data_IF_693943534873
#
_entry.id   IF_693943534873
#
_cell.length_a   1.000
_cell.length_b   1.000
_cell.length_c   1.000
_cell.angle_alpha   90.00
_cell.angle_beta   90.00
_cell.angle_gamma   90.00
#
_symmetry.space_group_name_H-M   'P 1'
#
loop_
_entity.id
_entity.type
_entity.pdbx_description
1 polymer ?
#
# COMPACT_ATOMS: atom_id res chain seq x y z
N UNK A 1 -26.35 -22.78 -4.87
CA UNK A 1 -26.97 -21.42 -4.60
C UNK A 1 -25.55 -20.69 -4.15
N UNK A 2 -24.56 -20.29 -4.67
CA UNK A 2 -23.52 -19.49 -3.90
C UNK A 2 -23.30 -18.01 -4.20
N UNK A 3 -23.96 -17.54 -3.10
CA UNK A 3 -24.11 -15.78 -2.71
C UNK A 3 -22.86 -15.53 -3.24
N UNK A 4 -22.26 -14.35 -4.19
CA UNK A 4 -21.56 -13.59 -4.58
C UNK A 4 -21.12 -12.30 -3.75
N UNK A 5 -20.12 -12.79 -2.34
CA UNK A 5 -19.87 -11.35 -1.56
C UNK A 5 -19.51 -10.23 -2.15
N UNK A 6 -20.31 -8.97 -2.14
CA UNK A 6 -19.84 -7.92 -2.85
C UNK A 6 -18.26 -7.18 -2.26
N UNK A 7 -17.71 -7.42 -3.53
CA UNK A 7 -16.22 -6.68 -3.07
C UNK A 7 -16.25 -5.50 -2.49
N UNK A 8 -15.50 -5.30 -1.13
CA UNK A 8 -15.27 -4.59 0.23
C UNK A 8 -15.15 -2.73 -0.57
N UNK A 9 -16.07 -2.28 -0.80
CA UNK A 9 -15.87 -0.66 -1.24
C UNK A 9 -15.65 0.20 0.35
N UNK A 10 -16.23 -0.01 1.22
CA UNK A 10 -15.80 0.71 2.80
C UNK A 10 -14.38 1.43 2.67
N UNK A 11 -13.18 0.68 2.01
CA UNK A 11 -12.36 0.83 2.29
C UNK A 11 -11.46 2.12 1.40
N UNK A 12 -12.08 2.67 0.22
CA UNK A 12 -11.63 3.09 -1.02
C UNK A 12 -12.79 4.65 -0.71
N UNK A 13 -13.99 4.15 0.37
CA UNK A 13 -14.82 5.66 0.26
C UNK A 13 -13.68 6.08 1.58
N UNK A 14 -13.72 5.59 2.30
CA UNK A 14 -12.59 6.34 3.67
C UNK A 14 -11.50 6.65 2.82
N UNK A 15 -10.68 6.48 1.82
CA UNK A 15 -9.42 6.82 1.55
C UNK A 15 -9.71 8.22 0.91
N UNK A 16 -10.81 7.86 -0.34
CA UNK A 16 -11.28 9.22 -0.65
C UNK A 16 -11.77 10.37 0.23
N UNK A 17 -12.65 10.14 1.48
CA UNK A 17 -13.24 11.11 2.29
C UNK A 17 -11.48 11.37 2.69
N UNK A 18 -10.30 11.28 2.59
CA UNK A 18 -9.21 11.42 3.67
C UNK A 18 -8.20 12.77 2.48
N UNK A 19 -8.47 12.03 1.06
CA UNK A 19 -8.17 13.09 0.04
C UNK A 19 -8.71 14.36 0.00
N UNK A 20 -9.75 14.60 0.51
CA UNK A 20 -10.64 15.71 0.46
C UNK A 20 -10.62 16.66 1.32
N UNK A 21 -9.78 15.71 3.19
CA UNK A 21 -9.77 16.90 3.97
C UNK A 21 -8.94 17.17 4.01
N UNK A 22 -7.19 17.10 3.46
CA UNK A 22 -5.79 18.14 2.71
C UNK A 22 -6.67 19.12 1.70
N UNK A 23 -6.02 20.66 2.28
CA UNK A 23 -6.05 21.02 0.95
C UNK A 23 -4.36 20.69 0.22
N UNK A 24 -4.48 21.11 -1.42
CA UNK A 24 -3.60 21.06 -2.13
C UNK A 24 -2.73 21.96 -1.46
N UNK A 25 -1.12 20.68 -1.36
CA UNK A 25 0.02 22.01 -1.13
C UNK A 25 0.16 23.38 -1.99
N UNK A 26 0.52 24.19 -1.32
CA UNK A 26 0.43 25.60 -2.28
C UNK A 26 2.02 25.76 -2.59
N UNK A 27 1.81 24.65 -3.45
CA UNK A 27 3.37 25.16 -4.24
C UNK A 27 2.98 24.67 -6.05
N UNK A 28 2.63 25.60 -6.91
CA UNK A 28 3.56 25.69 -8.28
C UNK A 28 2.41 26.75 -8.84
N UNK A 29 2.99 27.78 -8.86
CA UNK A 29 3.35 28.82 -10.72
C UNK A 29 2.92 27.95 -11.94
N UNK A 30 1.43 28.01 -12.18
CA UNK A 30 0.91 27.63 -13.62
C UNK A 30 2.10 28.11 -15.11
N UNK A 31 3.32 27.04 -15.43
CA UNK A 31 3.89 27.02 -16.69
C UNK A 31 3.42 26.48 -17.64
N UNK A 32 2.53 27.08 -18.77
CA UNK A 32 2.06 26.79 -20.18
C UNK A 32 2.96 26.04 -21.00
N UNK A 33 3.10 24.59 -21.11
CA UNK A 33 3.87 23.98 -22.04
C UNK A 33 2.94 23.20 -22.68
N UNK A 34 3.72 23.01 -24.09
CA UNK A 34 3.06 22.60 -25.52
C UNK A 34 2.28 21.15 -25.19
N UNK A 35 1.62 20.69 -25.84
CA UNK A 35 1.21 19.27 -26.05
C UNK A 35 1.66 18.47 -26.82
N UNK A 36 3.12 17.95 -26.05
CA UNK A 36 3.74 16.72 -25.54
C UNK A 36 3.30 15.87 -24.63
N UNK A 37 2.88 14.17 -24.97
CA UNK A 37 2.86 13.73 -24.23
C UNK A 37 2.81 13.81 -22.55
N UNK A 38 2.31 13.97 -21.73
CA UNK A 38 2.66 14.77 -20.49
C UNK A 38 3.07 13.64 -19.71
N UNK A 39 4.55 14.01 -19.32
CA UNK A 39 5.43 13.43 -18.35
C UNK A 39 4.85 13.07 -17.30
N UNK A 40 4.34 11.82 -16.84
CA UNK A 40 3.74 11.56 -15.54
C UNK A 40 4.28 12.61 -14.43
N UNK A 41 3.42 13.52 -13.36
CA UNK A 41 4.41 14.09 -12.54
C UNK A 41 4.85 13.41 -11.61
N UNK A 42 6.33 13.34 -11.17
CA UNK A 42 6.67 12.79 -10.19
C UNK A 42 6.24 12.92 -8.22
N UNK A 43 6.12 11.82 -8.06
CA UNK A 43 5.65 12.07 -6.78
C UNK A 43 6.87 13.05 -5.57
N UNK A 44 5.97 14.37 -4.87
CA UNK A 44 6.93 14.93 -3.97
C UNK A 44 6.49 13.86 -2.87
N UNK A 45 7.76 13.00 -2.94
CA UNK A 45 7.81 12.45 -1.52
C UNK A 45 8.94 12.99 -0.06
N UNK A 46 8.83 13.43 0.77
CA UNK A 46 9.63 13.59 1.35
C UNK A 46 10.53 13.08 2.33
N UNK A 47 11.93 12.97 2.59
CA UNK A 47 12.25 12.05 3.35
C UNK A 47 12.07 12.08 4.78
N UNK A 48 11.80 10.96 5.77
CA UNK A 48 11.48 11.00 7.16
C UNK A 48 10.18 11.33 7.15
N UNK A 49 9.16 11.66 6.66
CA UNK A 49 7.99 11.58 6.43
C UNK A 49 7.09 10.49 6.23
N UNK A 50 6.17 9.99 7.42
CA UNK A 50 5.66 8.72 7.13
C UNK A 50 4.39 9.10 6.29
N UNK A 51 4.64 7.49 5.12
CA UNK A 51 3.44 7.56 4.86
C UNK A 51 2.12 6.38 4.54
N UNK A 52 1.20 7.18 4.31
CA UNK A 52 0.40 6.06 4.18
C UNK A 52 0.15 5.22 2.56
N UNK A 53 0.56 4.34 2.28
CA UNK A 53 0.53 3.34 0.83
C UNK A 53 -0.13 2.29 0.64
N UNK A 54 -1.04 2.38 -0.17
CA UNK A 54 -1.67 1.23 -1.08
C UNK A 54 -1.60 0.83 -2.41
N UNK A 55 -1.90 -0.53 -2.29
CA UNK A 55 -1.77 -1.16 -4.19
C UNK A 55 -2.73 -2.06 -3.87
N UNK A 56 -3.57 -2.23 -5.31
CA UNK A 56 -4.76 -2.79 -5.74
C UNK A 56 -4.51 -3.48 -6.76
N UNK A 57 -4.86 -5.22 -6.87
CA UNK A 57 -5.22 -5.47 -8.04
C UNK A 57 -5.96 -4.81 -9.37
N UNK A 58 -5.09 -5.04 -10.52
CA UNK A 58 -6.09 -4.85 -11.41
C UNK A 58 -7.50 -5.35 -11.36
N UNK A 59 -8.48 -3.92 -11.69
CA UNK A 59 -9.90 -4.57 -12.12
C UNK A 59 -10.16 -5.15 -10.50
N UNK A 60 -9.71 -4.93 -9.07
CA UNK A 60 -9.53 -5.28 -8.27
C UNK A 60 -10.00 -6.76 -7.96
N UNK A 61 -8.89 -7.31 -8.71
CA UNK A 61 -8.66 -8.92 -8.93
C UNK A 61 -8.11 -9.19 -7.24
N UNK A 62 -7.89 -10.59 -7.52
CA UNK A 62 -7.24 -11.19 -6.44
C UNK A 62 -5.85 -11.31 -6.40
N UNK A 63 -4.73 -10.62 -6.05
CA UNK A 63 -3.42 -10.90 -6.03
C UNK A 63 -2.69 -12.11 -4.71
N UNK A 64 -3.92 -12.32 -3.80
CA UNK A 64 -2.54 -13.40 -3.05
C UNK A 64 -4.11 -14.41 -2.89
N UNK A 65 -3.34 -15.72 -3.06
CA UNK A 65 -4.67 -16.64 -3.14
C UNK A 65 -4.13 -18.10 -2.33
N UNK A 66 -2.99 -17.61 -1.49
CA UNK A 66 -2.47 -18.36 -0.14
C UNK A 66 -1.86 -17.36 0.05
N UNK A 67 -1.76 -18.70 1.59
CA UNK A 67 -0.96 -17.68 2.93
C UNK A 67 0.92 -17.69 2.22
N UNK A 68 1.15 -18.45 1.15
CA UNK A 68 2.76 -18.75 0.94
C UNK A 68 2.75 -17.45 -0.44
N UNK A 69 1.89 -17.17 -1.15
CA UNK A 69 2.02 -15.96 -1.79
C UNK A 69 1.95 -14.54 -0.89
N UNK A 70 1.30 -14.08 0.05
CA UNK A 70 1.48 -13.58 1.15
C UNK A 70 3.06 -13.51 1.81
N UNK A 71 3.68 -15.05 2.32
CA UNK A 71 5.27 -15.03 2.73
C UNK A 71 5.86 -14.37 1.88
N UNK A 72 5.50 -14.98 0.54
CA UNK A 72 7.01 -14.57 -0.74
C UNK A 72 6.42 -13.25 -0.71
N UNK A 73 5.38 -12.19 -0.78
CA UNK A 73 6.00 -10.88 -0.45
C UNK A 73 6.28 -10.51 0.13
N UNK A 74 5.68 -10.59 2.12
CA UNK A 74 6.67 -10.14 2.66
C UNK A 74 8.17 -10.56 2.68
N UNK A 75 9.07 -11.38 1.93
CA UNK A 75 10.25 -11.64 1.64
C UNK A 75 10.57 -10.52 0.83
N UNK A 76 10.05 -10.67 -0.26
CA UNK A 76 10.32 -9.61 -1.40
C UNK A 76 10.40 -8.29 -0.41
N UNK A 77 9.43 -7.84 -0.06
CA UNK A 77 9.73 -6.44 0.52
C UNK A 77 10.97 -6.72 1.89
N UNK A 78 11.09 -7.39 2.56
CA UNK A 78 12.22 -7.64 3.95
C UNK A 78 13.04 -7.49 3.33
N UNK A 79 13.74 -7.91 2.09
CA UNK A 79 14.97 -8.16 1.32
C UNK A 79 15.16 -6.82 0.65
N UNK A 80 14.44 -6.30 -0.03
CA UNK A 80 14.43 -4.70 -0.24
C UNK A 80 14.51 -3.64 -0.07
N UNK A 81 14.19 -3.68 2.01
CA UNK A 81 13.89 -2.77 2.39
C UNK A 81 15.06 -1.26 3.06
N UNK A 82 16.03 -2.33 2.91
CA UNK A 82 17.51 -1.75 3.43
C UNK A 82 17.85 -1.00 2.34
N UNK A 83 18.01 -1.71 1.25
CA UNK A 83 18.75 -1.16 -0.07
C UNK A 83 17.89 0.23 -0.47
N UNK A 84 16.38 -0.50 -0.59
CA UNK A 84 15.68 1.10 -0.53
C UNK A 84 15.67 2.13 -0.24
N UNK A 85 16.17 2.47 1.82
CA UNK A 85 16.33 3.13 2.22
C UNK A 85 14.65 3.46 2.80
N UNK A 86 13.70 2.00 3.23
CA UNK A 86 12.49 2.47 3.91
C UNK A 86 12.16 1.77 4.83
N UNK A 87 12.27 2.29 5.81
CA UNK A 87 11.72 1.28 7.37
C UNK A 87 10.11 1.84 7.37
N UNK A 88 9.55 0.74 7.47
CA UNK A 88 7.68 0.43 7.61
C UNK A 88 7.45 0.09 9.35
N UNK A 89 6.54 1.02 9.32
CA UNK A 89 5.66 1.10 10.60
C UNK A 89 4.34 -0.15 10.75
N UNK A 90 4.06 -0.31 9.72
CA UNK A 90 2.62 -0.97 10.14
C UNK A 90 2.51 -1.70 8.33
N UNK A 91 1.63 -3.08 8.38
CA UNK A 91 1.39 -3.08 6.74
C UNK A 91 0.20 -4.44 7.27
N UNK A 92 -0.67 -4.50 6.27
CA UNK A 92 -1.73 -5.22 5.92
C UNK A 92 -1.91 -5.95 5.03
N UNK A 93 -2.06 -7.38 4.68
CA UNK A 93 -2.04 -8.00 2.96
C UNK A 93 -3.43 -8.51 3.12
N UNK A 94 -4.58 -7.79 2.48
CA UNK A 94 -5.81 -8.31 2.05
C UNK A 94 -5.50 -9.15 0.92
N UNK A 95 -6.56 -9.88 0.55
CA UNK A 95 -6.91 -10.75 -0.81
C UNK A 95 -6.61 -9.86 -2.08
N UNK A 96 -6.76 -9.02 -2.37
CA UNK A 96 -6.66 -7.84 -3.45
C UNK A 96 -5.87 -6.50 -3.37
N UNK A 97 -5.75 -6.61 -2.53
CA UNK A 97 -5.21 -5.01 -1.91
C UNK A 97 -3.56 -5.35 -0.64
N UNK A 98 -3.20 -3.88 -0.86
CA UNK A 98 -1.91 -3.63 0.19
C UNK A 98 -2.33 -2.72 0.98
N UNK A 99 -2.12 -2.58 2.34
CA UNK A 99 -2.11 -1.43 2.75
C UNK A 99 -0.41 -1.42 3.49
N UNK A 100 0.72 -0.52 3.72
CA UNK A 100 1.39 -0.19 4.61
C UNK A 100 1.43 1.41 5.51
N UNK A 101 2.20 1.52 6.17
CA UNK A 101 2.61 2.58 6.49
C UNK A 101 4.21 2.71 6.60
N UNK A 102 5.01 3.45 6.08
CA UNK A 102 6.18 3.62 5.64
C UNK A 102 6.98 4.92 5.62
N UNK A 103 8.01 4.91 6.57
CA UNK A 103 9.05 6.42 6.63
C UNK A 103 10.19 5.97 5.49
N UNK A 104 10.12 6.89 4.05
CA UNK A 104 11.18 6.46 3.13
C UNK A 104 12.16 8.11 3.76
N UNK A 105 13.52 6.97 3.54
CA UNK A 105 14.90 8.11 3.67
C UNK A 105 15.72 9.13 2.71
N UNK A 106 15.20 9.02 1.32
CA UNK A 106 15.01 9.44 0.39
C UNK A 106 13.72 9.68 -0.75
N UNK A 107 13.77 10.61 -1.52
CA UNK A 107 12.90 11.16 -2.33
C UNK A 107 12.51 10.33 -3.09
N UNK A 108 13.19 9.24 -3.49
CA UNK A 108 12.64 7.92 -4.69
C UNK A 108 12.83 6.97 -3.75
N UNK A 109 12.82 6.98 -2.40
CA UNK A 109 13.07 5.20 -1.64
C UNK A 109 11.65 4.49 -2.15
N UNK A 110 10.43 4.77 -1.66
CA UNK A 110 9.13 4.48 -1.97
C UNK A 110 8.86 4.23 -3.68
N UNK A 111 9.27 4.49 -4.57
CA UNK A 111 9.09 4.29 -6.18
C UNK A 111 10.23 3.20 -6.57
N UNK A 112 11.55 3.01 -5.43
CA UNK A 112 12.53 2.19 -5.72
C UNK A 112 12.26 0.61 -4.92
N UNK A 113 11.28 0.85 -3.70
CA UNK A 113 11.12 -0.12 -3.03
C UNK A 113 9.57 -1.14 -3.94
N UNK A 114 8.60 -0.17 -4.36
CA UNK A 114 7.73 -0.52 -4.58
C UNK A 114 7.55 -1.25 -6.23
N UNK A 115 8.73 -0.56 -6.84
CA UNK A 115 8.47 -0.77 -8.56
C UNK A 115 9.79 -2.23 -8.19
N UNK A 116 10.15 -2.69 -7.48
CA UNK A 116 11.13 -3.92 -7.14
C UNK A 116 10.26 -4.89 -6.70
N UNK A 117 9.68 -4.56 -5.67
CA UNK A 117 8.90 -5.65 -5.17
C UNK A 117 7.78 -5.82 -5.70
N UNK A 118 6.50 -5.44 -6.45
CA UNK A 118 5.62 -5.10 -6.80
C UNK A 118 6.19 -5.88 -8.43
N UNK A 119 7.08 -5.80 -9.00
CA UNK A 119 7.74 -5.78 -10.34
C UNK A 119 8.22 -7.24 -10.36
N UNK A 120 8.78 -8.30 -9.41
CA UNK A 120 9.02 -9.48 -9.06
C UNK A 120 7.82 -10.15 -8.62
N UNK A 121 7.39 -9.49 -7.97
CA UNK A 121 5.52 -10.22 -7.53
C UNK A 121 4.84 -10.59 -8.37
N UNK A 122 5.15 -9.34 -9.27
CA UNK A 122 3.96 -9.95 -10.35
C UNK A 122 4.32 -10.79 -11.35
N UNK A 123 6.16 -11.18 -11.56
CA UNK A 123 6.51 -12.20 -12.42
C UNK A 123 5.91 -13.12 -12.31
N UNK A 124 6.53 -13.45 -10.44
CA UNK A 124 6.21 -14.46 -9.98
C UNK A 124 5.05 -15.34 -10.21
N UNK A 125 3.82 -14.14 -10.06
CA UNK A 125 2.34 -14.71 -9.67
C UNK A 125 1.76 -15.19 -11.33
N UNK A 126 2.29 -14.12 -12.60
CA UNK A 126 2.01 -14.54 -13.57
C UNK A 126 2.16 -15.89 -14.18
N UNK A 127 3.63 -16.07 -14.03
CA UNK A 127 4.08 -17.57 -14.30
C UNK A 127 3.71 -18.84 -13.58
N UNK A 128 3.36 -18.44 -12.34
CA UNK A 128 2.58 -19.43 -11.25
C UNK A 128 1.12 -19.64 -11.88
N UNK A 129 0.29 -18.62 -12.44
CA UNK A 129 -0.94 -18.85 -12.90
C UNK A 129 -0.97 -18.86 -13.99
N UNK A 130 -0.31 -18.67 -15.06
CA UNK A 130 0.20 -19.04 -16.46
C UNK A 130 -0.61 -17.96 -17.22
N UNK A 131 -0.37 -16.98 -16.84
CA UNK A 131 -1.43 -15.87 -17.11
C UNK A 131 0.02 -14.30 -17.68
N UNK A 132 -0.38 -13.48 -18.22
CA UNK A 132 0.49 -12.39 -18.65
C UNK A 132 -0.81 -10.81 -18.12
N UNK A 133 0.08 -9.96 -18.41
CA UNK A 133 -0.95 -8.74 -18.06
C UNK A 133 -0.31 -8.01 -16.88
N UNK A 134 -1.24 -7.00 -16.20
CA UNK A 134 -0.61 -6.24 -15.16
C UNK A 134 -1.07 -6.96 -13.84
N UNK A 135 -0.68 -7.44 -12.98
CA UNK A 135 -1.08 -7.94 -11.71
C UNK A 135 -1.62 -6.52 -10.94
N UNK A 136 -1.00 -5.30 -10.85
CA UNK A 136 -0.84 -4.01 -9.96
C UNK A 136 -1.60 -3.31 -10.79
N UNK A 137 -3.13 -2.57 -10.25
CA UNK A 137 -3.76 -1.47 -10.88
C UNK A 137 -2.90 -0.21 -10.66
N UNK A 138 -2.43 0.14 -11.98
CA UNK A 138 -1.89 1.54 -12.10
C UNK A 138 -0.17 1.14 -11.20
N UNK A 139 0.28 2.75 -10.36
CA UNK A 139 1.04 2.91 -9.29
C UNK A 139 0.66 2.89 -7.91
N UNK A 140 1.23 2.45 -7.09
CA UNK A 140 1.44 2.51 -5.58
C UNK A 140 0.53 3.64 -5.75
N UNK A 141 -0.70 4.51 -4.51
CA UNK A 141 -1.35 5.44 -4.04
C UNK A 141 0.16 5.77 -2.56
N UNK A 142 0.05 6.75 -2.52
CA UNK A 142 0.47 7.43 -1.35
C UNK A 142 0.37 8.82 -0.76
N UNK A 143 -0.25 8.58 0.72
CA UNK A 143 -0.59 9.93 1.12
C UNK A 143 0.44 10.13 2.02
N UNK A 144 0.86 11.54 2.68
CA UNK A 144 1.71 11.72 3.91
C UNK A 144 1.17 12.32 5.19
N UNK A 145 1.23 11.39 6.16
CA UNK A 145 0.83 11.45 7.10
C UNK A 145 1.30 12.54 8.33
N UNK A 146 -0.01 13.56 8.44
CA UNK A 146 0.73 14.01 10.10
C UNK A 146 0.66 13.01 11.61
N UNK A 147 1.64 13.93 12.55
CA UNK A 147 1.83 13.20 13.75
C UNK A 147 -0.09 12.24 13.77
N UNK A 148 -0.71 13.21 13.78
CA UNK A 148 -1.95 12.94 14.51
C UNK A 148 -3.07 11.59 13.46
N UNK A 149 -2.54 11.80 12.42
CA UNK A 149 -2.92 10.92 11.40
C UNK A 149 -2.47 9.82 11.01
N UNK A 150 -0.85 9.69 11.24
CA UNK A 150 -0.22 8.77 11.47
C UNK A 150 -0.61 7.57 12.44
N UNK A 151 -0.89 7.93 13.71
CA UNK A 151 -1.77 7.38 14.66
C UNK A 151 -3.17 6.68 14.43
N UNK A 152 -3.86 7.35 13.44
CA UNK A 152 -5.38 6.64 12.86
C UNK A 152 -4.94 5.91 12.09
N UNK A 153 -4.00 6.02 11.17
CA UNK A 153 -3.14 5.16 10.05
C UNK A 153 -2.90 3.84 10.49
N UNK A 154 -2.14 3.72 11.33
CA UNK A 154 -1.71 2.60 12.13
C UNK A 154 -2.86 1.55 12.45
N UNK A 155 -3.75 2.43 13.67
CA UNK A 155 -5.05 1.75 14.09
C UNK A 155 -5.93 1.23 12.63
N UNK A 156 -5.87 1.80 11.85
CA UNK A 156 -6.75 1.40 10.33
C UNK A 156 -6.02 0.31 9.93
N UNK A 157 -5.01 0.84 9.74
CA UNK A 157 -4.14 -1.17 9.07
C UNK A 157 -3.93 -2.09 10.12
N UNK A 158 -4.37 -1.97 11.15
CA UNK A 158 -4.77 -3.40 12.17
C UNK A 158 -6.03 -3.58 12.58
N UNK A 159 -6.65 -2.82 12.47
CA UNK A 159 -8.43 -3.29 12.10
C UNK A 159 -8.63 -3.20 10.86
N UNK A 160 -7.74 -3.68 9.80
CA UNK A 160 -8.71 -3.67 8.09
C UNK A 160 -8.81 -5.33 8.70
N UNK A 161 -8.69 -5.91 8.56
CA UNK A 161 -8.84 -7.61 8.45
C UNK A 161 -9.87 -7.83 9.12
N UNK A 162 -10.63 -7.44 10.67
CA UNK A 162 -11.95 -7.33 11.05
C UNK A 162 -12.63 -6.69 9.98
N UNK A 163 -12.72 -5.35 9.50
CA UNK A 163 -13.33 -4.46 8.74
C UNK A 163 -13.91 -5.49 7.62
N UNK A 164 -12.77 -6.36 7.13
CA UNK A 164 -13.21 -6.99 5.96
C UNK A 164 -14.04 -8.29 6.28
N UNK A 165 -14.08 -8.49 7.32
CA UNK A 165 -14.69 -9.68 8.07
C UNK A 165 -14.21 -10.87 7.66
N UNK A 166 -12.66 -10.70 7.54
CA UNK A 166 -11.37 -11.56 6.96
C UNK A 166 -11.52 -12.41 8.71
N UNK A 167 -11.62 -11.60 9.90
CA UNK A 167 -11.11 -12.71 11.07
C UNK A 167 -12.17 -11.82 12.54
N UNK A 168 -12.27 -12.29 12.98
CA UNK A 168 -13.52 -11.53 14.62
C UNK A 168 -12.42 -10.56 15.21
N UNK A 169 -11.31 -10.82 15.34
CA UNK A 169 -10.35 -10.00 15.98
C UNK A 169 -8.72 -9.39 15.42
N UNK A 170 -8.56 -7.85 15.21
CA UNK A 170 -7.06 -7.92 14.72
C UNK A 170 -6.05 -9.03 15.02
N UNK A 171 -5.82 -9.31 16.20
CA UNK A 171 -5.07 -10.54 16.84
C UNK A 171 -4.96 -11.86 15.79
N UNK A 172 -5.75 -12.18 15.32
CA UNK A 172 -5.91 -13.61 14.76
C UNK A 172 -5.90 -13.48 13.09
N UNK A 173 -5.35 -12.24 12.66
CA UNK A 173 -5.18 -12.00 11.36
C UNK A 173 -3.40 -12.04 11.43
N UNK A 174 -2.33 -13.01 11.16
CA UNK A 174 -0.82 -13.42 11.03
C UNK A 174 -0.29 -12.96 10.16
N UNK A 175 -0.95 -12.06 9.27
CA UNK A 175 -0.22 -11.78 8.33
C UNK A 175 -0.44 -9.88 8.19
N UNK A 176 -0.53 -9.55 9.61
CA UNK A 176 0.05 -7.82 9.81
C UNK A 176 0.85 -7.61 10.92
N UNK A 177 1.72 -6.92 10.82
CA UNK A 177 2.56 -6.22 11.74
C UNK A 177 2.50 -4.33 11.86
N UNK A 178 2.02 -4.24 13.38
CA UNK A 178 2.81 -2.85 13.43
C UNK A 178 4.34 -2.51 14.97
N UNK A 179 4.84 -1.90 13.59
CA UNK A 179 5.96 -1.75 14.53
C UNK A 179 5.76 -0.70 15.79
N UNK A 180 5.54 -0.96 17.15
CA UNK A 180 5.70 -0.05 18.50
C UNK A 180 5.24 -0.61 19.78
N UNK A 181 4.61 -1.45 19.80
CA UNK A 181 3.89 -1.88 21.32
C UNK A 181 4.70 -2.97 22.00
N UNK A 182 5.90 -2.97 21.95
CA UNK A 182 6.68 -3.21 23.61
C UNK A 182 6.50 -2.73 24.51
N UNK A 183 5.16 -3.04 24.82
CA UNK A 183 4.64 -3.26 26.79
C UNK A 183 6.01 -2.82 27.02
N UNK A 184 6.41 -1.46 27.81
CA UNK A 184 7.33 -1.64 29.00
C UNK A 184 6.76 -2.51 30.23
N UNK A 185 7.03 -3.13 30.73
CA UNK A 185 6.71 -4.01 31.92
C UNK A 185 7.08 -3.11 33.08
#
# INVERSE_FOLDING_TARGET
MGEGGQPDTTGWRFLQKWQTALPPPRFLARQKHSVGRMPRNQRCVMPGQAYHITQQGTNRQRVFFTDTDRSTYLRLMSQNLTDAGVRVLAWCLMTNHVHFVAVPEQSDSLAVLWRRVHGRFAQMMNARLSRSGHLWQNRYYSCALSPTHLRRALAYVERNPVRAALVGRPEEYSIRRVQGSRGTA
#
